data_IF_215445787443
#
_entry.id   IF_215445787443
#
_cell.length_a   1.000
_cell.length_b   1.000
_cell.length_c   1.000
_cell.angle_alpha   90.00
_cell.angle_beta   90.00
_cell.angle_gamma   90.00
#
_symmetry.space_group_name_H-M   'P 1'
#
loop_
_entity.id
_entity.type
_entity.pdbx_description
1 polymer ?
#
# COMPACT_ATOMS: atom_id res chain seq x y z
N UNK A 1 6.37 -21.89 27.78
CA UNK A 1 4.47 -21.93 26.82
C UNK A 1 4.12 -20.62 26.73
N UNK A 2 3.92 -19.67 28.25
CA UNK A 2 3.62 -18.48 27.49
C UNK A 2 4.01 -17.42 27.00
N UNK A 3 5.53 -17.23 26.85
CA UNK A 3 6.12 -16.36 25.73
C UNK A 3 6.19 -16.49 24.26
N UNK A 4 5.62 -17.85 24.07
CA UNK A 4 5.73 -18.16 22.64
C UNK A 4 4.14 -17.74 22.21
N UNK A 5 3.27 -17.80 22.92
CA UNK A 5 2.09 -17.00 23.06
C UNK A 5 1.42 -15.78 22.97
N UNK A 6 2.76 -15.08 23.88
CA UNK A 6 2.66 -13.80 23.49
C UNK A 6 2.98 -13.17 22.42
N UNK A 7 4.30 -13.63 21.76
CA UNK A 7 4.85 -13.72 20.79
C UNK A 7 4.54 -13.91 19.78
N UNK A 8 3.54 -14.72 19.91
CA UNK A 8 2.68 -15.06 18.60
C UNK A 8 1.08 -13.97 18.40
N UNK A 9 0.84 -13.47 19.77
CA UNK A 9 -0.24 -12.90 19.95
C UNK A 9 0.48 -11.10 18.83
N UNK A 10 1.62 -11.00 19.28
CA UNK A 10 2.00 -9.80 18.77
C UNK A 10 2.39 -9.79 17.20
N UNK A 11 3.01 -10.93 16.45
CA UNK A 11 3.09 -10.91 15.57
C UNK A 11 1.85 -11.08 14.58
N UNK A 12 0.85 -11.36 14.99
CA UNK A 12 -0.72 -11.83 14.48
C UNK A 12 -1.07 -10.22 14.54
N UNK A 13 -1.27 -9.16 15.40
CA UNK A 13 -1.33 -8.02 15.85
C UNK A 13 -0.77 -7.24 14.74
N UNK A 14 0.40 -7.19 14.38
CA UNK A 14 1.98 -6.82 13.00
C UNK A 14 1.06 -6.99 12.10
N UNK A 15 0.78 -8.29 11.91
CA UNK A 15 0.72 -8.86 10.59
C UNK A 15 -0.83 -8.11 10.47
N UNK A 16 -1.54 -8.24 10.85
CA UNK A 16 -3.14 -7.46 10.81
C UNK A 16 -3.11 -5.89 11.00
N UNK A 17 -2.57 -5.14 11.16
CA UNK A 17 -2.29 -3.43 11.16
C UNK A 17 -1.20 -3.38 9.47
N UNK A 18 -0.68 -4.11 9.17
CA UNK A 18 0.44 -4.09 7.37
C UNK A 18 -0.70 -4.32 7.09
N UNK A 19 -1.44 -5.58 6.84
CA UNK A 19 -2.83 -6.49 5.80
C UNK A 19 -3.92 -4.70 5.77
N UNK A 20 -3.90 -4.21 6.80
CA UNK A 20 -4.86 -2.95 6.64
C UNK A 20 -4.21 -1.99 5.72
N UNK A 21 -2.54 -1.55 5.97
CA UNK A 21 -2.28 -0.92 5.45
C UNK A 21 -2.41 -0.99 3.56
N UNK A 22 -1.97 -2.15 3.36
CA UNK A 22 -1.68 -2.54 2.71
C UNK A 22 -3.12 -2.54 1.45
N UNK A 23 -4.22 -2.88 2.17
CA UNK A 23 -5.57 -3.04 1.41
C UNK A 23 -6.14 -1.20 1.57
N UNK A 24 -5.47 0.17 2.25
CA UNK A 24 -6.00 0.88 2.25
C UNK A 24 -4.70 1.63 0.83
N UNK A 25 -4.18 1.45 0.91
CA UNK A 25 -2.61 1.97 -0.43
C UNK A 25 -2.95 1.37 -1.67
N UNK A 26 -3.56 0.17 -1.48
CA UNK A 26 -4.37 -0.61 -2.77
C UNK A 26 -5.60 0.31 -3.59
N UNK A 27 -6.29 0.81 -2.73
CA UNK A 27 -7.74 2.00 -2.53
C UNK A 27 -7.23 3.09 -2.98
N UNK A 28 -6.42 3.52 -2.26
CA UNK A 28 -5.77 5.21 -2.52
C UNK A 28 -5.20 5.13 -3.96
N UNK A 29 -4.63 3.98 -4.48
CA UNK A 29 -3.73 4.24 -6.22
C UNK A 29 -4.88 3.79 -6.99
N UNK A 30 -6.28 3.21 -6.78
CA UNK A 30 -7.31 3.26 -7.47
C UNK A 30 -7.82 4.34 -7.59
N UNK A 31 -8.55 5.22 -6.35
CA UNK A 31 -8.72 6.39 -6.33
C UNK A 31 -8.06 7.53 -7.16
N UNK A 32 -6.66 7.41 -6.90
CA UNK A 32 -6.11 8.15 -7.95
C UNK A 32 -5.22 8.35 -9.02
N UNK A 33 -6.02 6.91 -9.75
CA UNK A 33 -6.06 6.42 -10.95
C UNK A 33 -7.44 6.86 -11.59
N UNK A 34 -8.65 7.09 -10.73
CA UNK A 34 -9.44 7.41 -11.46
C UNK A 34 -9.56 9.24 -11.67
N UNK A 35 -8.99 9.61 -10.48
CA UNK A 35 -8.57 11.12 -11.01
C UNK A 35 -7.73 12.05 -11.58
N UNK A 36 -6.86 11.17 -11.83
CA UNK A 36 -5.94 11.03 -12.93
C UNK A 36 -7.05 10.70 -14.40
N UNK A 37 -7.69 10.08 -14.39
CA UNK A 37 -8.27 9.93 -15.74
C UNK A 37 -9.32 10.92 -16.03
N UNK A 38 -9.95 11.53 -14.86
CA UNK A 38 -10.85 12.47 -14.93
C UNK A 38 -10.26 13.72 -15.53
N UNK A 39 -8.95 14.05 -15.07
CA UNK A 39 -7.97 15.22 -15.51
C UNK A 39 -7.83 15.11 -16.68
N UNK A 40 -7.25 13.78 -16.91
CA UNK A 40 -6.93 13.78 -18.86
C UNK A 40 -8.19 13.93 -19.29
N UNK A 41 -9.46 13.54 -19.18
CA UNK A 41 -10.78 13.78 -19.83
C UNK A 41 -11.42 14.99 -20.01
N UNK A 42 -10.86 15.99 -18.56
CA UNK A 42 -11.31 17.37 -18.83
C UNK A 42 -11.09 18.39 -20.09
N UNK A 43 -11.93 18.92 -20.21
CA UNK A 43 -11.81 20.23 -21.01
C UNK A 43 -11.76 21.49 -20.48
N UNK A 44 -12.12 21.44 -19.12
CA UNK A 44 -11.68 22.87 -18.61
C UNK A 44 -10.27 23.16 -18.37
N UNK A 45 -9.59 21.88 -17.95
CA UNK A 45 -7.64 21.88 -17.73
C UNK A 45 -7.07 22.56 -19.14
N UNK A 46 -6.35 23.33 -19.08
CA UNK A 46 -5.18 23.50 -20.12
C UNK A 46 -4.24 22.24 -20.16
N UNK A 47 -4.14 22.15 -21.59
CA UNK A 47 -2.90 20.62 -22.06
C UNK A 47 -1.29 20.73 -21.01
N UNK A 48 -0.94 21.79 -20.42
CA UNK A 48 -0.01 22.19 -19.83
C UNK A 48 -0.43 22.25 -18.24
N UNK A 49 -1.43 21.97 -17.94
CA UNK A 49 -1.65 22.01 -16.73
C UNK A 49 -2.17 20.67 -16.76
N UNK A 50 -2.60 19.73 -17.71
CA UNK A 50 -2.58 18.72 -17.43
C UNK A 50 -1.07 17.65 -17.37
N UNK A 51 -0.39 18.09 -18.11
CA UNK A 51 0.82 17.69 -18.02
C UNK A 51 1.57 17.51 -16.96
N UNK A 52 1.32 18.68 -16.21
CA UNK A 52 2.20 18.98 -14.98
C UNK A 52 1.27 18.01 -13.99
N UNK A 53 -0.20 18.10 -13.97
CA UNK A 53 -0.60 16.80 -12.87
C UNK A 53 -0.19 15.52 -13.34
N UNK A 54 -0.17 15.27 -14.51
CA UNK A 54 0.34 13.72 -14.74
C UNK A 54 1.52 13.25 -14.27
N UNK A 55 2.34 14.12 -14.33
CA UNK A 55 4.22 14.54 -13.92
C UNK A 55 3.73 14.23 -12.30
N UNK A 56 3.36 14.94 -11.58
CA UNK A 56 3.09 14.95 -9.81
C UNK A 56 2.70 13.56 -9.63
N UNK A 57 0.96 13.41 -10.05
CA UNK A 57 0.82 11.65 -10.31
C UNK A 57 1.28 10.90 -10.51
N UNK A 58 2.62 10.59 -11.44
CA UNK A 58 3.44 9.55 -11.85
C UNK A 58 4.26 9.62 -10.65
N UNK A 59 4.89 10.74 -9.78
CA UNK A 59 5.78 11.12 -8.79
C UNK A 59 5.32 10.47 -7.56
N UNK A 60 4.31 10.56 -7.56
CA UNK A 60 2.93 9.92 -6.30
C UNK A 60 2.90 8.02 -6.31
N UNK A 61 2.53 7.96 -7.83
CA UNK A 61 2.61 6.34 -7.82
C UNK A 61 3.67 5.89 -7.65
N UNK A 62 4.63 6.33 -7.98
CA UNK A 62 6.08 5.56 -7.64
C UNK A 62 6.69 5.54 -6.48
N UNK A 63 6.25 6.89 -5.30
CA UNK A 63 6.72 6.24 -4.34
C UNK A 63 5.46 5.54 -3.48
N UNK A 64 4.23 5.70 -3.68
CA UNK A 64 2.85 4.79 -3.29
C UNK A 64 3.56 3.24 -3.72
N UNK A 65 3.81 2.83 -5.06
CA UNK A 65 4.44 1.62 -5.45
C UNK A 65 5.34 0.88 -4.26
N UNK A 66 6.53 1.57 -4.30
CA UNK A 66 7.76 1.45 -3.62
C UNK A 66 7.04 1.29 -1.89
N UNK A 67 6.34 1.90 -1.49
CA UNK A 67 5.73 1.28 -0.16
C UNK A 67 5.08 0.63 -0.19
N UNK A 68 3.94 -0.24 -1.16
CA UNK A 68 3.29 -1.10 -0.92
C UNK A 68 3.72 -2.18 -1.41
N UNK A 69 5.30 -2.16 -2.38
CA UNK A 69 6.09 -3.51 -2.45
C UNK A 69 7.38 -4.01 -0.70
N UNK A 70 7.37 -2.58 -0.37
CA UNK A 70 7.87 -2.80 1.09
C UNK A 70 6.83 -3.30 2.17
N UNK A 71 5.43 -3.07 2.29
CA UNK A 71 4.81 -3.68 3.36
C UNK A 71 4.10 -5.31 2.99
N UNK A 72 4.16 -5.46 1.28
CA UNK A 72 3.98 -7.13 1.03
C UNK A 72 5.09 -7.74 1.49
N UNK A 73 6.24 -7.51 1.30
CA UNK A 73 7.77 -8.16 1.89
C UNK A 73 7.55 -8.35 3.29
N UNK A 74 7.67 -7.28 3.97
CA UNK A 74 7.01 -7.34 5.34
C UNK A 74 6.29 -8.13 5.77
N UNK A 75 4.74 -8.46 5.58
CA UNK A 75 3.86 -9.44 5.55
C UNK A 75 4.00 -10.45 4.98
N UNK A 76 4.70 -10.96 4.13
CA UNK A 76 5.26 -11.88 3.53
C UNK A 76 6.30 -12.88 4.98
N UNK A 77 7.36 -11.95 5.43
CA UNK A 77 8.00 -12.25 6.34
C UNK A 77 7.46 -12.68 7.57
N UNK A 78 6.51 -11.75 8.42
CA UNK A 78 5.90 -11.86 9.85
C UNK A 78 4.98 -12.82 9.28
N UNK A 79 4.10 -13.42 8.07
CA UNK A 79 3.80 -14.74 8.23
C UNK A 79 4.84 -15.94 7.92
N UNK A 80 5.91 -15.65 7.37
CA UNK A 80 6.86 -17.17 7.94
C UNK A 80 7.26 -17.21 9.18
N UNK A 81 7.21 -16.14 10.05
CA UNK A 81 7.55 -16.35 11.58
C UNK A 81 6.14 -16.87 12.10
N UNK A 82 5.25 -16.59 11.84
CA UNK A 82 3.90 -17.12 12.54
C UNK A 82 3.99 -18.24 12.19
N UNK A 83 4.52 -19.24 11.16
CA UNK A 83 4.24 -20.43 10.83
C UNK A 83 5.13 -21.05 11.80
N UNK A 84 6.29 -20.61 11.45
CA UNK A 84 7.58 -21.05 12.39
C UNK A 84 7.20 -21.66 13.99
N UNK A 85 6.17 -20.14 14.14
CA UNK A 85 5.33 -20.56 15.62
C UNK A 85 4.83 -21.23 16.05
N UNK A 86 3.33 -21.66 14.91
CA UNK A 86 2.13 -22.28 15.11
C UNK A 86 3.07 -23.99 14.97
N UNK A 87 4.33 -24.61 14.07
CA UNK A 87 4.42 -25.51 14.35
C UNK A 87 5.22 -26.07 15.74
#
# INVERSE_FOLDING_TARGET
MEDKLLKLNQLQQDFMVLSNEIYFLNNLIKLKQQQLNLIKNSTLISKDTKDSLENIIKDYFQKIEQISQNSKSASKELSKQIVKLTK
#
